data_IF_027056396896
#
_entry.id   IF_027056396896
#
_cell.length_a   1.000
_cell.length_b   1.000
_cell.length_c   1.000
_cell.angle_alpha   90.00
_cell.angle_beta   90.00
_cell.angle_gamma   90.00
#
_symmetry.space_group_name_H-M   'P 1'
#
loop_
_entity.id
_entity.type
_entity.pdbx_description
1 polymer ?
#
# COMPACT_ATOMS: atom_id res chain seq x y z
N UNK A 1 32.19 26.62 -45.03
CA UNK A 1 33.17 27.47 -44.58
C UNK A 1 33.15 27.90 -43.43
N UNK A 2 32.46 26.81 -42.34
CA UNK A 2 33.05 26.22 -41.60
C UNK A 2 34.14 26.74 -40.43
N UNK A 3 34.10 26.08 -38.69
CA UNK A 3 33.70 25.08 -37.86
C UNK A 3 32.63 26.13 -36.73
N UNK A 4 32.26 25.46 -35.92
CA UNK A 4 32.81 23.71 -35.15
C UNK A 4 34.31 23.64 -34.49
N UNK A 5 34.44 23.75 -33.51
CA UNK A 5 33.98 23.04 -32.58
C UNK A 5 34.98 23.62 -31.06
N UNK A 6 34.29 23.09 -29.99
CA UNK A 6 32.91 22.48 -29.27
C UNK A 6 32.97 22.75 -27.83
N UNK A 7 31.80 21.85 -27.20
CA UNK A 7 31.49 22.58 -26.10
C UNK A 7 31.08 20.67 -25.13
N UNK A 8 32.34 20.24 -24.42
CA UNK A 8 32.13 19.43 -23.62
C UNK A 8 31.08 19.35 -22.45
N UNK A 9 30.22 19.09 -22.56
CA UNK A 9 29.20 18.02 -21.53
C UNK A 9 29.09 16.57 -21.60
N UNK A 10 29.64 15.99 -20.82
CA UNK A 10 29.85 15.19 -20.32
C UNK A 10 28.29 14.06 -20.53
N UNK A 11 27.47 13.37 -21.21
CA UNK A 11 26.45 12.76 -21.11
C UNK A 11 25.50 11.96 -19.96
N UNK A 12 24.28 12.64 -19.82
CA UNK A 12 23.94 11.47 -18.83
C UNK A 12 23.57 10.22 -19.52
N UNK A 13 23.62 9.33 -19.16
CA UNK A 13 23.20 8.01 -20.12
C UNK A 13 21.68 7.84 -19.02
N UNK A 14 20.92 8.03 -20.15
CA UNK A 14 19.60 7.56 -20.29
C UNK A 14 19.57 6.70 -21.14
N UNK A 15 19.11 5.47 -20.28
CA UNK A 15 19.10 3.87 -21.52
C UNK A 15 19.03 2.65 -20.12
N UNK A 16 17.93 3.00 -19.62
CA UNK A 16 17.31 1.63 -18.78
C UNK A 16 15.80 2.14 -18.85
N UNK A 17 14.74 0.69 -19.36
CA UNK A 17 13.40 1.08 -19.31
C UNK A 17 12.98 0.94 -18.00
N UNK A 18 12.04 1.08 -17.17
CA UNK A 18 11.41 1.13 -15.93
C UNK A 18 11.15 -0.68 -15.93
N UNK A 19 11.67 -1.31 -14.79
CA UNK A 19 11.33 -2.77 -15.04
C UNK A 19 10.27 -2.92 -14.84
N UNK A 20 9.47 -3.85 -15.72
CA UNK A 20 7.67 -4.06 -15.40
C UNK A 20 7.69 -5.71 -14.93
N UNK A 21 6.94 -6.13 -14.05
CA UNK A 21 6.45 -7.26 -13.23
C UNK A 21 6.60 -8.44 -14.47
N UNK A 22 5.96 -8.33 -15.54
CA UNK A 22 5.71 -9.00 -16.67
C UNK A 22 7.21 -9.32 -17.33
N UNK A 23 7.69 -8.71 -17.70
CA UNK A 23 9.15 -9.23 -17.61
C UNK A 23 10.22 -9.24 -17.14
N UNK A 24 9.98 -9.75 -15.97
CA UNK A 24 10.66 -10.59 -14.69
C UNK A 24 10.62 -12.28 -15.65
N UNK A 25 12.19 -12.57 -15.52
CA UNK A 25 12.32 -13.80 -15.70
C UNK A 25 13.11 -14.86 -14.52
N UNK A 26 12.37 -15.84 -14.20
CA UNK A 26 13.00 -16.58 -13.03
C UNK A 26 13.95 -17.65 -13.73
N UNK A 27 15.20 -17.87 -12.91
CA UNK A 27 15.99 -18.81 -13.68
C UNK A 27 15.97 -20.44 -13.44
N UNK A 28 14.81 -20.72 -12.78
CA UNK A 28 14.26 -22.07 -12.41
C UNK A 28 12.50 -21.64 -12.29
N UNK A 29 11.64 -22.76 -12.78
CA UNK A 29 10.27 -22.94 -12.48
C UNK A 29 9.89 -24.12 -11.85
N UNK A 30 8.74 -24.47 -10.40
CA UNK A 30 8.37 -25.46 -9.91
C UNK A 30 7.93 -25.86 -10.94
N UNK A 31 6.77 -25.51 -11.70
CA UNK A 31 5.99 -26.02 -12.87
C UNK A 31 6.56 -27.12 -13.60
N UNK A 32 8.10 -26.90 -13.73
CA UNK A 32 8.83 -28.10 -14.40
C UNK A 32 9.18 -29.00 -13.72
N UNK A 33 8.35 -29.21 -12.21
CA UNK A 33 8.65 -29.96 -11.79
C UNK A 33 7.36 -30.63 -11.52
N UNK A 34 6.06 -29.89 -11.27
CA UNK A 34 4.87 -30.01 -10.93
C UNK A 34 3.87 -29.33 -11.13
N UNK A 35 2.98 -29.48 -12.19
CA UNK A 35 2.51 -28.33 -13.08
C UNK A 35 1.40 -28.13 -11.77
N UNK A 36 0.98 -28.26 -10.82
CA UNK A 36 0.56 -27.63 -9.15
C UNK A 36 0.96 -26.99 -8.86
N UNK A 37 2.59 -26.66 -8.61
CA UNK A 37 3.49 -25.22 -7.91
C UNK A 37 3.71 -24.22 -8.82
N UNK A 38 2.77 -24.36 -10.36
CA UNK A 38 2.99 -23.24 -11.25
C UNK A 38 2.39 -22.01 -10.49
N UNK A 39 1.25 -22.06 -9.23
CA UNK A 39 0.86 -21.04 -8.53
C UNK A 39 2.08 -20.43 -7.63
N UNK A 40 3.15 -21.08 -7.29
CA UNK A 40 4.45 -20.71 -6.48
C UNK A 40 5.69 -19.79 -7.71
N UNK A 41 5.51 -20.53 -8.62
CA UNK A 41 6.46 -19.46 -9.60
C UNK A 41 6.05 -18.23 -9.93
N UNK A 42 4.12 -18.22 -9.80
CA UNK A 42 3.38 -16.54 -10.59
C UNK A 42 3.75 -15.49 -8.69
N UNK A 43 4.13 -16.55 -7.65
CA UNK A 43 4.09 -15.51 -6.21
C UNK A 43 5.70 -14.94 -6.36
N UNK A 44 6.64 -16.11 -6.58
CA UNK A 44 8.23 -15.51 -7.16
C UNK A 44 8.26 -14.66 -7.73
N UNK A 45 7.90 -14.54 -9.18
CA UNK A 45 7.84 -13.52 -10.00
C UNK A 45 7.40 -12.10 -9.54
N UNK A 46 6.17 -11.98 -8.73
CA UNK A 46 5.87 -11.25 -8.09
C UNK A 46 7.13 -10.65 -6.91
N UNK A 47 7.09 -11.91 -6.43
CA UNK A 47 8.27 -11.31 -4.84
C UNK A 47 9.86 -10.73 -5.23
N UNK A 48 9.83 -11.52 -6.65
CA UNK A 48 11.43 -10.83 -7.40
C UNK A 48 11.39 -9.17 -7.77
N UNK A 49 10.17 -9.15 -7.93
CA UNK A 49 9.77 -7.99 -8.89
C UNK A 49 9.92 -6.79 -7.63
N UNK A 50 9.07 -7.37 -6.73
CA UNK A 50 8.92 -6.41 -5.03
C UNK A 50 10.61 -5.82 -4.09
N UNK A 51 11.15 -7.16 -4.57
CA UNK A 51 12.33 -7.56 -3.95
C UNK A 51 13.65 -6.56 -5.11
N UNK A 52 13.15 -6.32 -6.04
CA UNK A 52 14.25 -5.43 -7.11
C UNK A 52 14.32 -4.43 -7.29
N UNK A 53 12.51 -4.01 -7.02
CA UNK A 53 11.58 -2.48 -7.01
C UNK A 53 12.01 -1.78 -5.62
N UNK A 54 12.51 -2.23 -4.29
CA UNK A 54 13.05 -2.12 -3.00
C UNK A 54 14.26 -1.60 -3.42
N UNK A 55 15.42 -2.65 -4.15
CA UNK A 55 16.74 -2.19 -3.89
C UNK A 55 16.97 -0.98 -4.83
N UNK A 56 15.79 -1.28 -5.96
CA UNK A 56 16.25 0.02 -6.76
C UNK A 56 15.81 1.30 -6.25
N UNK A 57 14.64 1.85 -5.10
CA UNK A 57 13.93 2.57 -4.84
C UNK A 57 14.13 3.15 -3.21
N UNK A 58 14.48 2.01 -2.68
CA UNK A 58 14.44 2.68 -1.26
C UNK A 58 15.81 3.07 -0.77
N UNK A 59 15.88 4.51 -0.13
CA UNK A 59 16.94 5.05 0.10
C UNK A 59 17.35 5.42 1.53
N UNK A 60 18.10 6.30 1.64
CA UNK A 60 18.91 6.34 3.17
C UNK A 60 17.49 6.92 4.03
N UNK A 61 16.29 7.27 3.62
CA UNK A 61 15.10 7.60 4.08
C UNK A 61 14.50 6.67 4.50
N UNK A 62 14.51 5.38 4.05
CA UNK A 62 13.42 4.08 4.43
C UNK A 62 14.55 3.56 5.08
N UNK A 63 15.60 3.16 4.95
CA UNK A 63 16.62 2.91 6.02
C UNK A 63 16.61 3.41 7.46
N UNK A 64 16.85 4.81 7.38
CA UNK A 64 16.61 5.61 8.64
C UNK A 64 15.55 5.64 9.48
N UNK A 65 14.00 5.18 8.86
CA UNK A 65 12.62 5.01 9.32
C UNK A 65 13.12 3.48 9.93
N UNK A 66 13.45 2.31 9.26
CA UNK A 66 13.42 1.19 9.80
C UNK A 66 14.79 1.49 11.14
N UNK A 67 15.74 2.13 11.12
CA UNK A 67 16.56 2.63 12.26
C UNK A 67 16.32 3.41 13.26
N UNK A 68 15.34 4.19 13.23
CA UNK A 68 14.70 4.65 13.95
C UNK A 68 13.60 3.63 15.20
N UNK A 69 13.07 2.58 13.92
CA UNK A 69 12.02 1.83 14.24
C UNK A 69 12.66 0.46 15.52
N UNK A 70 13.86 -0.05 15.13
CA UNK A 70 15.00 -0.73 15.47
C UNK A 70 14.95 0.12 17.06
N UNK A 71 16.02 1.25 16.63
CA UNK A 71 16.09 2.21 18.40
C UNK A 71 15.09 2.18 18.95
N UNK A 72 14.23 2.73 18.52
CA UNK A 72 12.05 2.54 19.37
C UNK A 72 12.35 1.34 20.29
N UNK A 73 12.43 0.03 19.49
CA UNK A 73 12.17 -1.24 20.45
C UNK A 73 13.43 -1.93 21.02
N UNK A 74 14.43 -1.18 20.65
CA UNK A 74 15.63 -2.13 21.37
C UNK A 74 15.13 -0.90 23.07
N UNK A 75 15.33 0.50 22.69
CA UNK A 75 15.22 1.53 23.68
C UNK A 75 14.14 1.34 24.62
N UNK A 76 13.51 0.54 24.26
CA UNK A 76 12.14 0.74 24.70
C UNK A 76 11.83 -0.68 25.69
N UNK A 77 12.43 -1.85 24.78
CA UNK A 77 12.21 -3.60 25.96
C UNK A 77 13.46 -3.87 26.18
N UNK A 78 14.23 -3.28 25.85
CA UNK A 78 15.87 -3.99 26.26
C UNK A 78 16.01 -3.38 27.86
N UNK A 79 16.58 -4.13 28.67
CA UNK A 79 17.00 -3.31 30.54
C UNK A 79 18.50 -3.31 30.31
N UNK A 80 19.33 -3.24 29.43
CA UNK A 80 20.70 -2.54 29.05
C UNK A 80 21.52 -3.06 30.54
N UNK A 81 21.30 -4.07 31.29
CA UNK A 81 21.59 -4.46 32.78
C UNK A 81 21.58 -3.51 33.88
N UNK A 82 20.62 -2.74 33.66
CA UNK A 82 20.03 -1.74 34.74
C UNK A 82 19.13 -2.59 35.97
N UNK A 83 18.34 -3.68 35.81
CA UNK A 83 17.79 -4.40 36.35
C UNK A 83 16.14 -4.17 36.41
N UNK A 84 15.61 -2.98 35.97
CA UNK A 84 14.17 -2.32 36.18
C UNK A 84 12.97 -3.23 35.44
N UNK A 85 13.20 -3.56 34.25
CA UNK A 85 12.49 -4.06 33.28
C UNK A 85 12.33 -5.89 34.15
N UNK A 86 14.08 -6.01 33.83
CA UNK A 86 13.76 -7.50 34.80
C UNK A 86 14.05 -7.79 35.92
N UNK A 87 13.78 -6.60 36.96
CA UNK A 87 13.21 -6.96 38.22
C UNK A 87 11.47 -6.80 38.98
N UNK A 88 11.03 -6.51 37.50
CA UNK A 88 9.57 -5.46 37.44
C UNK A 88 9.37 -4.52 38.44
N UNK A 89 10.37 -3.87 38.52
CA UNK A 89 10.20 -2.17 39.09
C UNK A 89 9.28 -2.45 40.69
N UNK A 90 8.34 -1.19 40.86
CA UNK A 90 7.56 -1.00 41.78
C UNK A 90 6.16 -0.93 40.95
N UNK A 91 5.54 -2.04 41.02
CA UNK A 91 4.33 -1.97 40.43
C UNK A 91 3.08 -1.89 41.09
N UNK A 92 3.49 -1.46 42.39
CA UNK A 92 2.06 -0.15 42.99
C UNK A 92 2.31 1.34 42.81
N UNK A 93 3.11 1.62 41.66
CA UNK A 93 3.22 2.67 41.06
C UNK A 93 2.80 2.84 39.51
N UNK A 94 1.72 3.20 39.13
CA UNK A 94 1.67 3.21 37.51
C UNK A 94 0.99 4.65 37.09
N UNK A 95 1.43 4.69 35.61
CA UNK A 95 1.27 6.22 35.16
C UNK A 95 2.41 6.99 35.21
N UNK A 96 2.08 8.09 35.38
CA UNK A 96 3.06 9.30 35.97
C UNK A 96 3.31 9.09 37.45
N UNK A 97 2.92 8.49 38.39
CA UNK A 97 3.62 8.74 39.39
C UNK A 97 4.72 7.28 39.56
N UNK A 98 4.63 6.47 38.48
CA UNK A 98 5.64 5.09 38.28
C UNK A 98 7.15 6.11 37.64
N UNK A 99 6.12 6.64 36.51
CA UNK A 99 7.61 7.34 35.50
C UNK A 99 8.17 8.30 36.33
N UNK A 100 7.87 8.63 37.29
CA UNK A 100 8.48 9.81 38.19
C UNK A 100 9.70 8.86 39.10
N UNK A 101 9.40 7.78 39.76
CA UNK A 101 10.19 6.71 40.21
C UNK A 101 11.49 5.87 39.89
N UNK A 102 11.37 5.81 38.15
CA UNK A 102 12.79 5.04 37.46
C UNK A 102 13.51 5.37 38.18
N UNK A 103 14.70 4.96 37.61
CA UNK A 103 16.00 5.46 37.51
C UNK A 103 16.17 6.83 36.25
N UNK A 104 16.92 7.20 36.39
CA UNK A 104 17.28 8.35 35.47
C UNK A 104 17.47 7.77 33.97
N UNK A 105 18.09 6.63 34.15
CA UNK A 105 18.97 5.63 33.15
C UNK A 105 17.37 5.57 32.32
N UNK A 106 17.02 4.59 33.30
CA UNK A 106 15.49 3.90 32.62
C UNK A 106 14.57 5.07 31.56
N UNK A 107 14.66 6.14 32.47
CA UNK A 107 13.67 6.98 32.48
C UNK A 107 14.24 7.88 30.75
N UNK A 108 15.69 7.66 30.66
CA UNK A 108 16.26 7.98 29.25
C UNK A 108 15.98 7.29 28.04
N UNK A 109 15.95 5.94 28.20
CA UNK A 109 15.69 5.12 27.42
C UNK A 109 14.03 5.45 26.94
N UNK A 110 13.57 5.00 27.85
CA UNK A 110 11.67 5.44 27.56
C UNK A 110 11.46 6.48 26.96
N UNK A 111 12.14 7.95 27.22
CA UNK A 111 11.78 8.97 26.58
C UNK A 111 12.74 8.79 24.83
N UNK A 112 13.65 8.38 24.75
CA UNK A 112 14.29 7.84 23.42
C UNK A 112 13.70 6.76 22.70
N UNK A 113 13.00 6.20 23.41
CA UNK A 113 12.30 5.18 22.64
C UNK A 113 11.03 6.12 22.17
N UNK A 114 10.17 6.65 22.78
CA UNK A 114 9.07 7.68 22.36
C UNK A 114 9.57 8.59 21.55
N UNK A 115 10.65 9.41 21.52
CA UNK A 115 11.12 9.97 20.62
C UNK A 115 11.42 9.39 19.01
N UNK A 116 12.04 7.99 19.32
CA UNK A 116 12.30 7.38 17.91
C UNK A 116 10.87 7.22 17.65
N UNK A 117 9.99 6.43 18.11
CA UNK A 117 9.03 6.45 17.55
C UNK A 117 7.68 7.40 16.77
N UNK A 118 7.75 8.97 17.76
CA UNK A 118 7.51 9.92 16.93
C UNK A 118 8.30 10.19 15.92
N UNK A 119 9.80 10.29 15.63
CA UNK A 119 10.22 10.09 14.35
C UNK A 119 10.15 9.17 13.44
N UNK A 120 9.45 7.74 13.47
CA UNK A 120 8.68 6.74 12.65
C UNK A 120 7.49 7.18 12.02
N UNK A 121 6.56 7.83 12.76
CA UNK A 121 5.31 8.29 12.69
C UNK A 121 5.36 9.15 11.64
N UNK A 122 6.01 10.24 11.75
CA UNK A 122 6.46 11.52 11.26
C UNK A 122 7.17 11.38 9.84
N UNK A 123 8.32 10.10 9.61
CA UNK A 123 8.75 9.40 8.53
C UNK A 123 8.13 8.86 7.70
N UNK A 124 6.95 8.17 8.19
CA UNK A 124 6.14 7.58 7.47
C UNK A 124 4.83 8.11 7.19
N UNK A 125 4.37 9.13 7.75
CA UNK A 125 3.60 9.93 7.44
C UNK A 125 3.67 11.26 6.08
N UNK A 126 5.37 11.33 6.04
CA UNK A 126 5.77 12.35 5.19
C UNK A 126 6.00 11.80 4.02
N UNK A 127 6.56 10.72 4.12
CA UNK A 127 6.74 9.57 2.93
C UNK A 127 5.65 9.48 2.14
N UNK A 128 5.19 8.92 2.68
CA UNK A 128 3.61 7.85 1.89
C UNK A 128 1.97 8.74 1.85
N UNK A 129 1.78 10.23 1.51
CA UNK A 129 0.71 10.98 1.57
C UNK A 129 -0.35 9.90 1.42
N UNK A 130 -0.22 9.33 0.20
CA UNK A 130 -1.75 9.28 -0.52
C UNK A 130 -2.04 7.94 0.50
N UNK A 131 -1.00 7.13 1.10
CA UNK A 131 -1.84 5.79 1.84
C UNK A 131 -1.89 6.62 3.52
N UNK A 132 -1.86 7.81 4.18
CA UNK A 132 -2.09 8.43 5.66
C UNK A 132 -3.05 8.08 5.61
N UNK A 133 -4.62 7.70 5.20
CA UNK A 133 -5.76 7.45 5.54
C UNK A 133 -5.35 5.99 5.54
N UNK A 134 -5.02 4.99 5.32
CA UNK A 134 -4.29 3.91 5.32
C UNK A 134 -3.60 3.43 6.77
N UNK A 135 -2.75 4.29 6.88
CA UNK A 135 -1.95 4.41 7.92
C UNK A 135 -2.13 4.23 9.31
N UNK A 136 -3.44 5.56 9.49
CA UNK A 136 -4.41 5.90 10.57
C UNK A 136 -4.86 4.22 11.14
N UNK A 137 -5.82 3.91 10.14
CA UNK A 137 -6.47 2.69 9.89
C UNK A 137 -5.28 1.20 10.69
N UNK A 138 -4.25 1.26 10.18
CA UNK A 138 -2.92 0.15 10.40
C UNK A 138 -2.38 0.26 11.71
N UNK A 139 -2.68 1.70 11.97
CA UNK A 139 -2.22 2.14 13.41
C UNK A 139 -2.93 1.70 13.85
N UNK A 140 -4.37 1.88 14.17
CA UNK A 140 -4.99 2.00 15.17
C UNK A 140 -5.44 0.17 15.32
N UNK A 141 -5.26 -0.63 14.02
CA UNK A 141 -5.34 -2.27 14.35
C UNK A 141 -4.50 -2.79 15.01
N UNK A 142 -2.89 -2.22 14.99
CA UNK A 142 -1.68 -2.33 15.47
C UNK A 142 -1.84 -2.38 17.06
N UNK A 143 -2.33 -0.88 17.32
CA UNK A 143 -2.42 -0.67 19.20
C UNK A 143 -3.91 -1.54 19.47
N UNK A 144 -4.69 -1.68 18.60
CA UNK A 144 -5.71 -2.70 18.85
C UNK A 144 -5.07 -4.19 19.67
N UNK A 145 -4.54 -4.61 19.22
CA UNK A 145 -4.04 -5.90 19.00
C UNK A 145 -2.85 -6.08 20.32
N UNK A 146 -2.10 -4.87 20.19
CA UNK A 146 -1.05 -4.79 21.35
C UNK A 146 -2.02 -4.05 23.00
N UNK A 147 -3.21 -3.79 22.93
CA UNK A 147 -4.31 -3.88 24.12
C UNK A 147 -4.60 -4.89 24.71
N UNK A 148 -5.08 -5.46 23.44
CA UNK A 148 -5.68 -6.90 23.06
C UNK A 148 -4.83 -8.18 24.20
N UNK A 149 -3.65 -8.32 23.71
CA UNK A 149 -3.08 -8.69 24.15
C UNK A 149 -2.38 -8.48 25.63
N UNK A 150 -1.42 -7.47 26.05
CA UNK A 150 -1.84 -6.77 27.54
C UNK A 150 -3.54 -7.37 28.36
N UNK A 151 -4.25 -7.06 27.80
CA UNK A 151 -5.28 -7.58 28.63
C UNK A 151 -5.53 -8.71 28.68
N UNK A 152 -4.78 -9.66 27.74
CA UNK A 152 -5.10 -11.09 27.99
C UNK A 152 -3.80 -11.58 29.19
N UNK A 153 -2.51 -11.22 28.97
CA UNK A 153 -1.90 -11.82 30.16
C UNK A 153 -2.33 -11.22 31.06
N UNK A 154 -2.49 -9.77 31.42
CA UNK A 154 -2.91 -9.18 33.01
C UNK A 154 -3.92 -10.00 33.74
N UNK A 155 -4.64 -11.43 33.40
CA UNK A 155 -5.41 -12.37 33.88
C UNK A 155 -4.64 -13.32 34.23
N UNK A 156 -4.01 -13.86 32.52
CA UNK A 156 -3.26 -14.91 33.13
C UNK A 156 -1.78 -14.81 32.54
N UNK A 157 -0.66 -14.48 33.25
CA UNK A 157 1.03 -14.58 32.64
C UNK A 157 1.34 -15.04 32.09
N UNK A 158 0.81 -16.87 32.48
CA UNK A 158 1.63 -17.63 30.97
C UNK A 158 0.67 -17.51 29.63
N UNK A 159 0.01 -16.34 29.28
CA UNK A 159 -0.99 -16.92 28.65
C UNK A 159 -0.13 -17.40 27.16
N UNK A 160 -0.59 -18.08 26.43
CA UNK A 160 -2.16 -19.36 26.55
C UNK A 160 -2.46 -19.88 27.36
N UNK A 161 -0.93 -20.42 28.33
CA UNK A 161 -1.05 -21.31 29.10
C UNK A 161 -1.75 -20.73 30.67
N UNK A 162 -3.09 -21.80 31.37
CA UNK A 162 -3.66 -21.34 32.45
C UNK A 162 -4.50 -20.64 32.21
N UNK A 163 -5.06 -20.14 31.06
CA UNK A 163 -5.88 -19.34 30.19
C UNK A 163 -7.16 -19.57 30.48
N UNK A 164 -8.11 -18.62 30.77
CA UNK A 164 -10.18 -19.14 30.68
C UNK A 164 -10.60 -18.37 29.45
N UNK A 165 -11.65 -18.72 28.70
CA UNK A 165 -12.12 -18.56 27.90
C UNK A 165 -12.49 -16.59 27.52
N UNK A 166 -12.66 -16.26 29.00
CA UNK A 166 -12.76 -14.80 28.86
C UNK A 166 -11.76 -14.43 28.69
N UNK A 167 -10.35 -14.83 29.05
CA UNK A 167 -9.36 -13.66 28.19
C UNK A 167 -9.20 -13.82 27.20
N UNK A 168 -9.19 -14.57 26.41
CA UNK A 168 -9.44 -14.42 24.93
C UNK A 168 -10.29 -13.58 24.33
N UNK A 169 -11.37 -13.02 24.81
CA UNK A 169 -12.16 -12.20 24.41
C UNK A 169 -11.83 -11.24 23.80
N UNK A 170 -11.04 -10.48 24.82
CA UNK A 170 -10.90 -9.23 24.44
C UNK A 170 -9.51 -9.25 23.37
N UNK A 171 -8.66 -10.27 23.23
CA UNK A 171 -7.59 -10.83 22.29
C UNK A 171 -8.60 -10.71 20.68
N UNK A 172 -9.74 -11.93 20.98
CA UNK A 172 -10.24 -12.19 19.78
C UNK A 172 -11.10 -11.05 19.11
N UNK A 173 -11.63 -9.79 19.80
CA UNK A 173 -12.42 -8.41 19.38
C UNK A 173 -11.18 -7.46 18.95
N UNK A 174 -10.11 -7.52 19.55
CA UNK A 174 -8.79 -6.75 19.11
C UNK A 174 -8.05 -7.61 17.46
N UNK A 175 -8.32 -8.72 17.06
CA UNK A 175 -7.86 -9.27 16.09
C UNK A 175 -8.79 -9.31 15.34
N UNK A 176 -10.01 -8.98 15.58
CA UNK A 176 -11.58 -8.84 14.41
C UNK A 176 -11.35 -7.70 14.01
N UNK A 177 -11.02 -6.49 15.36
CA UNK A 177 -10.55 -5.19 14.59
C UNK A 177 -9.46 -4.97 13.77
N UNK A 178 -8.17 -5.79 13.57
CA UNK A 178 -7.25 -6.01 12.90
C UNK A 178 -7.38 -6.48 11.87
N UNK A 179 -8.43 -7.64 11.63
CA UNK A 179 -9.07 -7.60 10.43
C UNK A 179 -9.89 -7.31 9.70
N UNK A 180 -10.81 -6.67 10.32
CA UNK A 180 -11.51 -5.63 9.64
C UNK A 180 -10.85 -4.48 8.82
N UNK A 181 -10.11 -3.59 10.21
CA UNK A 181 -9.59 -2.56 9.33
C UNK A 181 -8.00 -3.22 7.90
N UNK A 182 -7.80 -4.22 8.33
CA UNK A 182 -6.61 -4.46 7.53
C UNK A 182 -7.29 -4.94 6.33
N UNK A 183 -8.23 -5.91 6.30
CA UNK A 183 -8.78 -6.77 4.87
C UNK A 183 -10.04 -5.79 4.42
N UNK A 184 -10.98 -5.51 5.26
CA UNK A 184 -12.03 -4.57 4.75
C UNK A 184 -12.27 -3.45 4.77
N UNK A 185 -11.09 -2.51 4.97
CA UNK A 185 -11.04 -1.51 4.54
C UNK A 185 -9.75 -1.37 3.86
N UNK A 186 -8.46 -1.30 4.40
CA UNK A 186 -7.24 -0.78 3.45
C UNK A 186 -7.37 -1.99 2.21
N UNK A 187 -7.13 -3.58 2.23
CA UNK A 187 -6.95 -3.91 1.24
C UNK A 187 -7.76 -3.86 0.30
N UNK A 188 -9.01 -3.54 1.03
CA UNK A 188 -10.33 -3.27 -0.18
C UNK A 188 -9.81 -2.17 -1.03
N UNK A 189 -9.90 -0.91 -0.16
CA UNK A 189 -9.21 0.71 -0.79
C UNK A 189 -8.36 0.39 -1.72
N UNK A 190 -6.95 -0.44 -1.56
CA UNK A 190 -6.24 -0.23 -2.45
C UNK A 190 -6.72 -1.43 -3.79
N UNK A 191 -7.18 -1.66 -3.71
CA UNK A 191 -7.26 -3.00 -4.42
C UNK A 191 -8.35 -2.07 -5.68
N UNK A 192 -9.58 -1.59 -5.06
CA UNK A 192 -10.35 -0.97 -6.10
C UNK A 192 -9.51 0.40 -6.58
N UNK A 193 -8.87 0.70 -5.77
CA UNK A 193 -8.14 1.89 -6.22
C UNK A 193 -7.44 1.89 -7.72
N UNK A 194 -6.43 0.26 -7.17
CA UNK A 194 -5.23 0.18 -8.93
C UNK A 194 -6.48 -0.33 -9.71
N UNK A 195 -7.96 -0.90 -9.67
CA UNK A 195 -8.78 -1.81 -10.35
C UNK A 195 -9.04 -0.26 -11.29
N UNK A 196 -9.48 0.78 -10.82
CA UNK A 196 -9.89 2.35 -11.08
C UNK A 196 -8.21 2.40 -12.09
N UNK A 197 -7.52 2.64 -11.57
CA UNK A 197 -6.10 3.11 -12.12
C UNK A 197 -5.92 2.32 -13.64
N UNK A 198 -5.67 0.90 -13.70
CA UNK A 198 -5.54 0.25 -14.87
C UNK A 198 -6.73 0.50 -16.06
N UNK A 199 -7.84 1.00 -15.68
CA UNK A 199 -8.96 1.25 -16.48
C UNK A 199 -9.09 2.52 -16.72
N UNK A 200 -8.58 3.71 -16.05
CA UNK A 200 -8.45 5.30 -16.44
C UNK A 200 -7.22 5.56 -17.25
N UNK A 201 -5.98 4.89 -16.39
CA UNK A 201 -4.80 4.89 -17.10
C UNK A 201 -3.75 4.57 -17.97
N UNK A 202 -4.56 2.98 -18.42
CA UNK A 202 -4.47 2.25 -19.43
C UNK A 202 -5.54 1.29 -20.09
N UNK A 203 -6.44 2.37 -20.47
CA UNK A 203 -6.93 1.91 -21.38
C UNK A 203 -6.74 2.06 -22.93
N UNK A 204 -7.08 0.44 -23.07
CA UNK A 204 -6.43 0.67 -24.61
C UNK A 204 -7.03 -0.38 -25.50
N UNK A 205 -7.76 0.01 -26.92
CA UNK A 205 -8.53 -0.79 -27.78
C UNK A 205 -8.03 -2.18 -28.16
N UNK A 206 -6.65 -2.88 -27.76
CA UNK A 206 -6.28 -3.99 -27.81
C UNK A 206 -6.18 -4.18 -26.24
N UNK A 207 -7.18 -5.54 -25.65
CA UNK A 207 -7.73 -6.04 -24.71
C UNK A 207 -5.99 -6.66 -24.04
N UNK A 208 -5.32 -6.91 -25.05
CA UNK A 208 -3.37 -7.71 -24.64
C UNK A 208 -2.92 -6.75 -23.98
N UNK A 209 -2.81 -5.78 -24.59
CA UNK A 209 -2.17 -4.56 -23.98
C UNK A 209 -2.69 -3.88 -22.57
N UNK A 210 -3.89 -4.04 -22.32
CA UNK A 210 -4.71 -3.94 -20.82
C UNK A 210 -4.51 -4.99 -20.12
N UNK A 211 -4.50 -6.23 -20.26
CA UNK A 211 -4.36 -7.62 -19.82
C UNK A 211 -2.46 -7.24 -18.92
N UNK A 212 -1.79 -6.76 -19.93
CA UNK A 212 -0.13 -6.63 -19.56
C UNK A 212 -0.11 -5.84 -18.48
N UNK A 213 -1.22 -4.64 -18.56
CA UNK A 213 -1.43 -3.36 -17.65
C UNK A 213 -1.74 -4.30 -16.35
N UNK A 214 -2.50 -5.14 -16.30
CA UNK A 214 -3.22 -5.68 -15.38
C UNK A 214 -1.84 -6.94 -14.25
N UNK A 215 -1.22 -7.27 -15.11
CA UNK A 215 -0.40 -8.28 -14.74
C UNK A 215 0.76 -7.10 -14.04
N UNK A 216 1.15 -6.23 -14.85
CA UNK A 216 2.27 -5.28 -13.99
C UNK A 216 1.44 -4.68 -12.53
N UNK A 217 0.51 -4.18 -12.63
CA UNK A 217 -0.32 -3.59 -11.84
C UNK A 217 -0.68 -5.36 -10.53
N UNK A 218 -0.06 -5.69 -10.37
CA UNK A 218 -0.03 -7.05 -9.19
C UNK A 218 0.16 -6.35 -7.96
N UNK A 219 -1.17 -6.94 -7.49
CA UNK A 219 -1.26 -6.94 -6.06
C UNK A 219 -1.04 -8.10 -4.92
N UNK A 220 -0.68 -9.32 -5.76
CA UNK A 220 -0.38 -9.93 -4.97
C UNK A 220 0.52 -10.25 -3.97
N UNK A 221 1.93 -10.55 -3.98
CA UNK A 221 2.79 -10.34 -3.13
C UNK A 221 2.64 -9.43 -2.06
N UNK A 222 1.83 -8.19 -2.48
CA UNK A 222 1.60 -7.06 -1.44
C UNK A 222 0.60 -7.46 -0.44
N UNK A 223 -0.82 -8.41 -1.28
CA UNK A 223 -1.69 -8.92 -0.01
C UNK A 223 -1.09 -9.93 0.58
N UNK A 224 -0.12 -11.13 0.44
CA UNK A 224 1.10 -11.77 1.15
C UNK A 224 1.53 -10.99 2.29
N UNK A 225 2.24 -9.69 2.14
CA UNK A 225 2.97 -9.12 2.59
C UNK A 225 1.88 -8.47 3.76
N UNK A 226 0.76 -8.09 3.89
CA UNK A 226 -0.46 -7.67 4.63
C UNK A 226 -0.85 -8.57 5.38
N UNK A 227 -1.39 -10.02 5.15
CA UNK A 227 -1.55 -10.91 5.31
C UNK A 227 0.28 -11.68 7.00
N UNK A 228 0.86 -11.36 6.64
CA UNK A 228 2.46 -11.43 6.82
C UNK A 228 2.79 -10.76 8.31
N UNK A 229 2.24 -9.00 7.87
CA UNK A 229 2.56 -8.14 8.52
C UNK A 229 1.18 -8.54 10.07
N UNK A 230 -0.47 -8.64 9.42
CA UNK A 230 -0.75 -9.26 10.81
C UNK A 230 -0.29 -9.89 11.78
N UNK A 231 0.28 -11.21 11.33
CA UNK A 231 0.94 -12.65 12.22
C UNK A 231 1.93 -11.84 12.97
N UNK A 232 2.95 -10.86 12.62
CA UNK A 232 4.14 -10.07 12.67
C UNK A 232 3.36 -9.48 14.02
N UNK A 233 2.29 -8.80 14.21
CA UNK A 233 1.44 -7.38 14.75
C UNK A 233 1.08 -8.79 15.96
N UNK A 234 0.49 -9.75 15.84
CA UNK A 234 0.12 -10.52 16.74
C UNK A 234 1.69 -10.64 17.31
N UNK A 235 2.66 -11.90 17.03
CA UNK A 235 3.88 -12.35 17.63
C UNK A 235 4.78 -11.23 18.39
N UNK A 236 4.56 -10.00 17.82
CA UNK A 236 5.14 -8.67 18.09
C UNK A 236 4.39 -8.44 19.84
N UNK A 237 2.81 -8.18 19.45
CA UNK A 237 1.71 -7.96 20.92
C UNK A 237 1.89 -9.28 21.73
N UNK A 238 2.33 -9.95 21.57
CA UNK A 238 2.09 -11.03 21.88
C UNK A 238 3.55 -10.96 23.29
N UNK A 239 4.37 -11.31 22.54
CA UNK A 239 5.98 -11.59 23.01
C UNK A 239 6.09 -10.33 23.97
N UNK A 240 5.81 -8.88 23.27
CA UNK A 240 5.77 -7.70 24.13
C UNK A 240 5.16 -7.94 25.78
N UNK A 241 4.07 -8.27 25.29
CA UNK A 241 2.72 -8.11 27.10
C UNK A 241 3.73 -9.66 27.56
N UNK A 242 3.93 -10.47 27.18
CA UNK A 242 4.25 -11.90 27.90
C UNK A 242 6.10 -11.38 28.78
N UNK A 243 6.65 -10.77 27.71
CA UNK A 243 8.10 -9.65 28.69
C UNK A 243 7.89 -9.24 29.79
N UNK A 244 6.69 -8.78 30.07
CA UNK A 244 6.11 -8.01 31.27
C UNK A 244 4.87 -8.64 31.66
N UNK A 245 4.73 -9.69 31.98
CA UNK A 245 3.44 -10.09 32.65
C UNK A 245 3.93 -11.27 33.47
N UNK A 246 4.82 -11.10 34.23
CA UNK A 246 5.37 -11.51 35.54
C UNK A 246 5.09 -10.61 36.82
N UNK A 247 5.11 -11.09 38.15
CA UNK A 247 4.68 -10.25 39.28
C UNK A 247 6.20 -10.36 39.81
N UNK A 248 6.41 -9.59 40.51
CA UNK A 248 7.65 -9.74 41.62
C UNK A 248 6.79 -10.78 42.66
N UNK A 249 7.81 -11.41 43.07
CA UNK A 249 9.65 -12.28 42.43
C UNK A 249 9.43 -12.47 41.33
N UNK A 250 10.02 -11.92 40.24
CA UNK A 250 9.81 -12.32 39.10
C UNK A 250 11.17 -13.84 38.99
N UNK A 251 10.89 -14.99 38.80
CA UNK A 251 12.00 -16.10 39.18
C UNK A 251 12.93 -16.35 37.59
N UNK A 252 12.53 -16.06 36.85
CA UNK A 252 12.99 -16.20 35.20
C UNK A 252 13.06 -14.90 34.06
N UNK A 253 13.13 -13.95 33.85
CA UNK A 253 12.85 -13.02 32.75
C UNK A 253 13.30 -13.52 31.73
N UNK A 254 12.55 -13.49 30.39
CA UNK A 254 12.94 -14.21 29.29
C UNK A 254 14.28 -13.44 28.25
N UNK A 255 15.01 -12.80 28.11
CA UNK A 255 15.53 -12.42 27.04
C UNK A 255 15.45 -12.64 25.98
N UNK A 256 14.78 -14.57 25.35
CA UNK A 256 14.59 -14.45 24.22
C UNK A 256 12.92 -14.34 23.96
N UNK A 257 12.20 -13.87 24.92
CA UNK A 257 10.81 -13.27 24.41
C UNK A 257 11.43 -11.55 24.20
N UNK A 258 12.33 -11.16 24.84
CA UNK A 258 12.34 -9.72 25.09
C UNK A 258 12.91 -9.35 22.92
N UNK A 259 14.12 -10.51 22.88
CA UNK A 259 14.72 -10.71 21.73
C UNK A 259 13.78 -10.83 20.13
N UNK A 260 12.92 -11.99 20.56
CA UNK A 260 11.49 -12.58 19.61
C UNK A 260 10.28 -10.82 19.70
N UNK A 261 10.41 -10.05 20.88
CA UNK A 261 9.37 -8.86 20.76
C UNK A 261 10.33 -7.61 19.47
N UNK A 262 11.64 -7.49 19.93
CA UNK A 262 12.30 -6.55 19.25
C UNK A 262 12.48 -6.99 17.59
N UNK A 263 13.04 -8.74 17.11
CA UNK A 263 12.70 -9.11 16.04
C UNK A 263 11.80 -8.38 15.25
N UNK A 264 10.08 -9.68 16.03
CA UNK A 264 9.16 -9.57 15.14
C UNK A 264 8.73 -8.03 15.05
N UNK A 265 8.47 -7.20 15.80
CA UNK A 265 8.62 -5.77 15.81
C UNK A 265 9.52 -5.21 14.66
N UNK A 266 10.81 -5.17 14.73
CA UNK A 266 11.33 -4.45 13.29
C UNK A 266 10.83 -5.38 11.82
N UNK A 267 11.26 -6.82 11.79
CA UNK A 267 9.52 -7.16 10.93
C UNK A 267 8.59 -6.66 10.74
N UNK A 268 8.00 -6.18 11.46
CA UNK A 268 6.44 -5.95 11.70
C UNK A 268 6.64 -3.89 10.53
N UNK A 269 7.63 -3.70 11.02
CA UNK A 269 7.70 -2.27 10.92
C UNK A 269 8.15 -2.49 9.05
N UNK A 270 9.45 -3.09 8.63
CA UNK A 270 9.77 -3.53 7.63
C UNK A 270 8.75 -3.82 6.62
N UNK A 271 7.40 -4.85 7.02
CA UNK A 271 6.23 -5.09 6.22
C UNK A 271 5.92 -3.97 6.14
N UNK A 272 5.16 -3.22 7.35
CA UNK A 272 4.21 -2.06 7.33
C UNK A 272 4.81 -0.75 6.18
N UNK A 273 6.02 -0.44 6.09
CA UNK A 273 6.86 0.25 4.80
C UNK A 273 6.55 -0.29 3.57
N UNK A 274 6.76 -1.58 3.39
CA UNK A 274 6.47 -2.31 1.81
C UNK A 274 4.87 -1.94 1.86
N UNK A 275 3.74 -2.31 2.77
CA UNK A 275 2.52 -2.37 2.60
C UNK A 275 2.31 -0.82 2.05
N UNK A 276 2.41 0.26 2.35
CA UNK A 276 2.44 1.48 2.42
C UNK A 276 3.04 2.01 0.94
N UNK A 277 4.44 1.72 0.94
CA UNK A 277 5.26 2.10 -0.30
C UNK A 277 4.68 1.34 -1.70
N UNK A 278 4.41 0.28 -1.53
CA UNK A 278 4.22 -0.46 -2.74
C UNK A 278 2.70 0.18 -3.76
N UNK A 279 1.47 0.56 -3.35
CA UNK A 279 0.52 1.21 -3.92
C UNK A 279 0.76 2.66 -4.13
N UNK A 280 1.83 3.56 -3.49
CA UNK A 280 1.99 4.80 -3.85
C UNK A 280 3.12 4.54 -4.88
N UNK A 281 3.86 3.77 -4.86
CA UNK A 281 4.86 3.47 -6.42
C UNK A 281 4.08 2.69 -7.11
N UNK A 282 3.35 2.40 -7.06
CA UNK A 282 2.29 1.38 -8.10
C UNK A 282 1.71 2.44 -8.81
N UNK A 283 0.97 3.49 -7.91
CA UNK A 283 -0.23 4.25 -8.61
C UNK A 283 0.59 5.44 -8.93
N UNK A 284 1.57 6.19 -8.45
CA UNK A 284 2.48 7.13 -8.96
C UNK A 284 2.21 8.28 -8.25
N UNK A 285 2.56 9.70 -8.77
CA UNK A 285 2.04 11.05 -7.56
C UNK A 285 1.01 11.14 -7.79
N UNK A 286 -0.02 10.33 -8.69
CA UNK A 286 -1.82 10.62 -8.85
C UNK A 286 -1.99 11.18 -7.78
N UNK A 287 -3.09 12.35 -8.03
CA UNK A 287 -3.36 13.01 -6.78
C UNK A 287 -4.32 12.66 -5.91
N UNK A 288 -5.35 11.66 -6.67
CA UNK A 288 -6.05 10.50 -6.44
C UNK A 288 -5.60 10.01 -4.88
N UNK A 289 -6.86 9.58 -3.84
CA UNK A 289 -6.73 9.19 -3.03
C UNK A 289 -6.71 7.60 -2.90
N UNK A 290 -6.03 6.83 -1.89
CA UNK A 290 -6.56 5.49 -1.80
C UNK A 290 -7.95 4.99 -1.10
N UNK A 291 -8.90 5.09 -1.68
CA UNK A 291 -10.12 5.11 -0.87
C UNK A 291 -11.35 3.55 -1.67
N UNK A 292 -11.78 2.67 -0.92
CA UNK A 292 -13.04 2.22 -1.77
C UNK A 292 -13.95 3.21 -2.27
N UNK A 293 -14.88 2.13 -3.26
CA UNK A 293 -15.58 3.32 -4.07
C UNK A 293 -16.90 3.47 -3.08
N UNK A 294 -17.04 2.87 -2.26
CA UNK A 294 -18.04 3.32 -1.14
C UNK A 294 -17.72 4.58 -0.25
N UNK A 295 -16.25 4.34 -0.14
CA UNK A 295 -15.64 5.51 0.98
C UNK A 295 -16.06 6.94 -0.24
N UNK A 296 -15.57 6.65 -1.75
CA UNK A 296 -15.39 7.81 -2.56
C UNK A 296 -17.33 7.97 -2.73
N UNK A 297 -18.11 6.94 -2.84
CA UNK A 297 -19.41 7.57 -3.17
C UNK A 297 -19.98 8.44 -1.95
N UNK A 298 -19.41 8.18 -0.47
CA UNK A 298 -19.60 8.83 0.71
C UNK A 298 -19.70 10.09 0.68
N UNK A 299 -17.91 10.47 -0.05
CA UNK A 299 -17.31 11.53 0.18
C UNK A 299 -17.68 12.86 -0.82
N UNK A 300 -18.66 11.94 -2.00
CA UNK A 300 -19.19 13.20 -2.98
C UNK A 300 -17.99 12.07 -4.14
N UNK A 301 -16.87 12.29 -4.25
CA UNK A 301 -16.30 11.40 -5.22
C UNK A 301 -16.70 10.40 -6.20
N UNK A 302 -18.35 10.53 -6.72
CA UNK A 302 -18.58 10.20 -8.05
C UNK A 302 -17.89 10.04 -9.17
N UNK A 303 -17.25 8.71 -9.65
CA UNK A 303 -16.30 8.34 -10.65
C UNK A 303 -17.14 9.23 -11.87
N UNK A 304 -17.55 10.64 -12.10
CA UNK A 304 -18.16 11.55 -12.82
C UNK A 304 -17.97 12.77 -12.52
N UNK A 305 -17.56 13.14 -11.37
CA UNK A 305 -17.22 14.50 -10.54
C UNK A 305 -15.70 15.42 -11.32
N UNK A 306 -15.73 14.69 -12.04
CA UNK A 306 -14.80 15.77 -13.37
C UNK A 306 -15.88 16.76 -13.81
N UNK A 307 -15.58 18.51 -13.56
CA UNK A 307 -16.47 19.27 -13.60
C UNK A 307 -17.69 19.05 -14.73
N UNK A 308 -18.70 19.59 -14.75
CA UNK A 308 -19.70 18.95 -15.97
C UNK A 308 -19.49 19.83 -17.07
N UNK A 309 -18.51 19.27 -17.98
CA UNK A 309 -18.14 18.72 -19.27
C UNK A 309 -19.04 18.36 -19.75
N UNK A 310 -20.56 18.43 -19.88
CA UNK A 310 -21.35 17.54 -21.02
C UNK A 310 -20.43 17.70 -22.08
N UNK A 311 -20.11 15.91 -22.12
CA UNK A 311 -19.02 15.49 -23.35
C UNK A 311 -19.34 15.95 -24.41
N UNK A 312 -18.80 17.58 -25.01
CA UNK A 312 -18.99 18.05 -25.96
C UNK A 312 -18.12 17.14 -27.47
N UNK A 313 -19.69 16.54 -28.10
CA UNK A 313 -19.64 15.77 -29.23
C UNK A 313 -17.90 15.77 -29.95
N UNK A 314 -17.14 15.15 -30.03
CA UNK A 314 -16.08 15.53 -30.87
C UNK A 314 -15.99 15.36 -32.03
N UNK A 315 -15.61 16.42 -32.20
CA UNK A 315 -15.20 16.82 -34.16
C UNK A 315 -13.95 15.87 -34.37
N UNK A 316 -14.24 14.88 -35.24
CA UNK A 316 -13.10 14.14 -36.01
C UNK A 316 -12.02 15.05 -36.82
N UNK A 317 -10.76 14.67 -36.81
CA UNK A 317 -9.68 15.23 -37.58
C UNK A 317 -9.22 14.43 -38.43
N UNK A 318 -9.21 14.27 -39.73
CA UNK A 318 -8.25 13.89 -40.69
C UNK A 318 -7.07 13.74 -39.88
N UNK A 319 -6.53 12.06 -40.27
CA UNK A 319 -5.11 11.69 -39.86
C UNK A 319 -3.63 12.58 -40.74
N UNK A 320 -4.36 12.95 -42.15
CA UNK A 320 -3.19 13.37 -42.64
C UNK A 320 -2.74 14.65 -42.72
N UNK A 321 -3.69 15.85 -42.28
CA UNK A 321 -3.67 17.34 -42.55
C UNK A 321 -4.14 17.73 -40.91
N UNK A 322 -4.20 16.52 -40.33
CA UNK A 322 -5.19 17.61 -39.11
C UNK A 322 -6.36 18.34 -38.50
N UNK A 323 -6.54 18.69 -40.52
CA UNK A 323 -7.75 19.62 -40.13
C UNK A 323 -9.34 19.62 -39.82
N UNK A 324 -10.35 19.77 -38.74
CA UNK A 324 -11.51 19.30 -38.54
C UNK A 324 -12.69 18.48 -39.78
N UNK A 325 -13.15 17.63 -39.50
CA UNK A 325 -14.24 17.21 -40.17
C UNK A 325 -15.71 16.96 -39.90
N UNK A 326 -16.88 17.07 -40.80
CA UNK A 326 -17.89 17.18 -40.19
C UNK A 326 -18.20 16.07 -39.77
N UNK A 327 -17.71 14.72 -39.46
CA UNK A 327 -18.08 13.25 -38.42
C UNK A 327 -17.87 14.02 -37.09
N UNK A 328 -19.37 13.54 -36.39
CA UNK A 328 -18.77 14.11 -34.77
C UNK A 328 -19.06 13.05 -34.25
N UNK A 329 -18.76 12.55 -33.40
CA UNK A 329 -18.40 11.46 -32.18
C UNK A 329 -19.16 11.61 -31.05
N UNK A 330 -20.22 11.32 -30.47
CA UNK A 330 -20.97 11.08 -29.62
C UNK A 330 -20.19 10.66 -27.70
N UNK A 331 -20.36 11.37 -26.98
CA UNK A 331 -20.25 10.19 -25.76
C UNK A 331 -20.52 8.67 -25.60
N UNK A 332 -21.29 8.12 -26.42
CA UNK A 332 -22.23 7.00 -26.45
C UNK A 332 -21.33 6.18 -27.82
N UNK A 333 -20.10 6.57 -28.29
CA UNK A 333 -19.75 5.41 -29.41
C UNK A 333 -19.91 6.02 -30.38
N UNK A 334 -21.11 6.37 -30.62
CA UNK A 334 -21.87 6.68 -31.65
C UNK A 334 -21.19 7.97 -32.86
N UNK A 335 -21.24 7.41 -33.76
CA UNK A 335 -20.36 8.55 -34.71
C UNK A 335 -21.50 8.87 -35.76
N UNK A 336 -22.05 10.20 -35.53
CA UNK A 336 -22.66 10.98 -37.05
C UNK A 336 -21.66 11.52 -37.94
N UNK A 337 -22.10 12.29 -39.28
CA UNK A 337 -22.30 12.52 -40.30
C UNK A 337 -23.00 13.51 -40.77
N UNK A 338 -22.86 14.71 -41.01
CA UNK A 338 -23.13 15.72 -41.98
C UNK A 338 -23.85 15.04 -43.20
N UNK A 339 -25.32 15.62 -43.70
CA UNK A 339 -25.89 15.54 -45.66
C UNK A 339 -24.72 16.17 -46.33
N UNK A 340 -24.97 15.65 -47.40
CA UNK A 340 -23.96 16.18 -48.87
C UNK A 340 -24.53 16.68 -49.34
N UNK A 341 -26.08 16.93 -49.33
CA UNK A 341 -26.72 17.20 -50.52
C UNK A 341 -26.93 18.64 -50.04
N UNK A 342 -27.82 19.42 -50.24
CA UNK A 342 -28.35 20.79 -49.85
C UNK A 342 -29.92 20.44 -48.47
N UNK A 343 -28.94 20.14 -47.60
CA UNK A 343 -29.74 19.06 -46.33
C UNK A 343 -28.70 19.66 -45.16
N UNK A 344 -29.50 19.56 -43.84
CA UNK A 344 -28.84 19.83 -42.58
C UNK A 344 -28.51 18.75 -41.50
N UNK A 345 -29.01 17.56 -42.49
CA UNK A 345 -29.54 16.19 -41.87
C UNK A 345 -28.23 15.88 -40.90
N UNK A 346 -28.38 15.37 -39.69
CA UNK A 346 -27.34 14.35 -39.03
C UNK A 346 -27.95 13.28 -38.99
N UNK A 347 -26.85 11.56 -39.32
CA UNK A 347 -27.45 10.49 -39.03
C UNK A 347 -25.96 9.43 -39.46
N UNK A 348 -26.52 8.39 -38.94
CA UNK A 348 -25.13 7.38 -39.32
C UNK A 348 -24.59 7.12 -40.52
N UNK A 349 -23.52 7.29 -40.49
CA UNK A 349 -22.74 6.33 -41.92
C UNK A 349 -23.33 5.46 -42.16
N UNK A 350 -24.09 5.71 -43.32
CA UNK A 350 -24.50 4.48 -44.60
C UNK A 350 -25.99 4.12 -44.26
N UNK A 351 -26.75 5.23 -43.46
CA UNK A 351 -28.55 5.29 -43.76
C UNK A 351 -28.82 6.52 -44.59
N UNK A 352 -29.73 6.41 -44.82
CA UNK A 352 -30.53 7.43 -45.23
C UNK A 352 -30.97 8.56 -44.27
N UNK A 353 -30.63 9.85 -44.63
CA UNK A 353 -30.49 11.08 -43.82
C UNK A 353 -32.30 11.58 -43.65
N UNK A 354 -32.19 11.53 -42.68
CA UNK A 354 -34.18 12.05 -41.77
C UNK A 354 -34.78 12.81 -42.22
N UNK A 355 -33.99 14.06 -43.32
CA UNK A 355 -34.52 15.69 -44.06
C UNK A 355 -34.98 14.65 -45.18
N UNK A 356 -34.00 14.34 -46.01
CA UNK A 356 -34.40 14.29 -47.29
C UNK A 356 -33.81 12.55 -48.21
N UNK A 357 -34.04 11.84 -47.18
CA UNK A 357 -33.73 10.40 -47.54
C UNK A 357 -32.30 9.65 -48.07
N UNK A 358 -31.70 10.84 -48.43
CA UNK A 358 -30.19 10.76 -49.48
C UNK A 358 -29.56 9.82 -48.27
N UNK A 359 -28.74 9.00 -49.39
CA UNK A 359 -27.70 8.18 -48.46
C UNK A 359 -26.38 8.59 -47.97
N UNK A 360 -26.37 8.73 -46.49
CA UNK A 360 -24.70 9.44 -45.97
C UNK A 360 -23.63 8.92 -46.15
N UNK A 361 -22.72 9.47 -46.22
CA UNK A 361 -21.54 8.82 -46.59
C UNK A 361 -21.11 8.48 -45.52
N UNK A 362 -20.54 6.98 -46.08
CA UNK A 362 -19.44 5.96 -45.54
C UNK A 362 -18.01 6.62 -45.79
N UNK A 363 -17.66 7.42 -46.42
CA UNK A 363 -16.15 7.86 -46.56
C UNK A 363 -16.61 9.03 -45.95
N UNK A 364 -15.47 10.35 -45.83
CA UNK A 364 -15.28 11.48 -45.90
C UNK A 364 -13.70 11.85 -46.79
N UNK A 365 -13.97 12.85 -47.15
CA UNK A 365 -13.11 13.11 -48.21
C UNK A 365 -12.37 14.47 -47.65
#
# INVERSE_FOLDING_TARGET
>A
MEGEDSGSTTGLQAGSEPLRLTDVQLPWRFAERDERLALLDVFLEDFVFHAAMIRKQWGAGEFTCLGLALAGMVLGAWDLGIGELAGGGDYNRVGLSGFRNLSDFSLMLALLSMIAWAGVLVTIWSRYPIMRENLVYLGIAMLAVQMGSISAHSQSPDFPNGSVARDWVILGITNLVLFFLSIVVVHRAVIETRDIHVEERHAHPDPRVVQKAWRDHSLRAWSLSLGMWMILVNLMAWSGAHAIADRPPIESYSNLVVAMFVVTGFLSAGFLMHILWYPQFMLGGAEDRIQSVRAREVAGEVAGEAPEVIPKAEQGKCPICSNNTPAIRHATGRIEVSCTSECSGLGKPGTSCPECDAILPTRIE
#
